data_IF_431786380648
#
_entry.id   IF_431786380648
#
_cell.length_a   1.000
_cell.length_b   1.000
_cell.length_c   1.000
_cell.angle_alpha   90.00
_cell.angle_beta   90.00
_cell.angle_gamma   90.00
#
_symmetry.space_group_name_H-M   'P 1'
#
loop_
_entity.id
_entity.type
_entity.pdbx_description
1 polymer ?
#
# COMPACT_ATOMS: atom_id res chain seq x y z
N UNK A 1 -17.95 -19.70 -32.20
CA UNK A 1 -17.88 -18.89 -31.53
C UNK A 1 -16.10 -18.82 -30.92
N UNK A 2 -15.17 -18.67 -31.63
CA UNK A 2 -13.96 -19.10 -31.19
C UNK A 2 -13.39 -18.41 -29.53
N UNK A 3 -13.01 -19.26 -28.96
CA UNK A 3 -12.61 -18.47 -27.34
C UNK A 3 -11.06 -18.13 -27.75
N UNK A 4 -10.91 -17.22 -28.23
CA UNK A 4 -9.50 -16.45 -28.34
C UNK A 4 -8.70 -16.28 -26.64
N UNK A 5 -8.25 -17.54 -26.24
CA UNK A 5 -7.49 -17.73 -25.40
C UNK A 5 -6.52 -16.40 -25.21
N UNK A 6 -6.54 -16.20 -24.03
CA UNK A 6 -5.54 -14.82 -23.57
C UNK A 6 -4.05 -14.79 -24.20
N UNK A 7 -3.49 -14.41 -24.96
CA UNK A 7 -2.47 -14.32 -25.58
C UNK A 7 -1.52 -14.34 -23.84
N UNK A 8 -0.88 -15.08 -23.80
CA UNK A 8 0.36 -15.43 -22.33
C UNK A 8 0.63 -13.82 -22.54
N UNK A 9 0.36 -13.53 -21.29
CA UNK A 9 0.65 -11.71 -20.59
C UNK A 9 1.87 -12.05 -20.55
N UNK A 10 3.34 -11.14 -21.09
CA UNK A 10 4.71 -11.63 -20.72
C UNK A 10 4.59 -11.96 -19.70
N UNK A 11 5.36 -12.60 -18.69
CA UNK A 11 5.43 -13.06 -17.71
C UNK A 11 6.24 -11.87 -16.93
N UNK A 12 5.68 -11.29 -15.77
CA UNK A 12 5.78 -10.50 -14.99
C UNK A 12 7.37 -10.45 -14.38
N UNK A 13 8.22 -9.83 -14.57
CA UNK A 13 9.80 -9.44 -14.03
C UNK A 13 9.71 -10.15 -12.64
N UNK A 14 8.77 -9.88 -12.00
CA UNK A 14 8.75 -10.07 -10.66
C UNK A 14 8.16 -11.85 -10.09
N UNK A 15 7.84 -12.36 -11.07
CA UNK A 15 7.12 -13.87 -11.12
C UNK A 15 8.86 -14.55 -11.08
N UNK A 16 9.73 -14.09 -11.84
CA UNK A 16 11.15 -14.46 -12.03
C UNK A 16 12.35 -14.43 -10.92
N UNK A 17 11.20 -13.50 -9.58
CA UNK A 17 12.57 -13.31 -8.61
C UNK A 17 12.56 -14.58 -7.57
N UNK A 18 13.39 -14.93 -6.92
CA UNK A 18 13.59 -16.52 -5.92
C UNK A 18 12.41 -16.12 -5.35
N UNK A 19 11.19 -17.62 -4.84
CA UNK A 19 10.50 -17.61 -4.05
C UNK A 19 10.78 -16.43 -2.62
N UNK A 20 10.05 -15.72 -1.92
CA UNK A 20 10.35 -15.14 -0.81
C UNK A 20 9.15 -16.02 -0.13
N UNK A 21 10.18 -15.90 1.29
CA UNK A 21 9.76 -16.14 2.75
C UNK A 21 8.37 -15.82 2.86
N UNK A 22 8.03 -14.64 2.60
CA UNK A 22 6.47 -14.07 2.57
C UNK A 22 5.66 -14.39 1.62
N UNK A 23 4.70 -14.97 1.79
CA UNK A 23 3.70 -15.22 0.63
C UNK A 23 2.59 -14.17 1.01
N UNK A 24 2.34 -13.12 -0.11
CA UNK A 24 1.51 -11.82 -0.14
C UNK A 24 0.32 -12.36 0.20
N UNK A 25 -0.58 -13.46 -0.37
CA UNK A 25 -1.74 -13.75 -0.42
C UNK A 25 -2.10 -14.39 1.22
N UNK A 26 -1.10 -15.46 1.60
CA UNK A 26 -1.08 -15.30 3.30
C UNK A 26 -1.25 -13.89 4.19
N UNK A 27 -0.62 -13.01 3.89
CA UNK A 27 -0.77 -12.01 4.51
C UNK A 27 -1.58 -11.01 4.34
N UNK A 28 -2.08 -10.77 2.87
CA UNK A 28 -4.17 -10.54 3.00
C UNK A 28 -4.74 -11.15 3.22
N UNK A 29 -4.52 -12.30 3.28
CA UNK A 29 -6.21 -13.67 4.02
C UNK A 29 -5.92 -13.24 5.57
N UNK A 30 -4.65 -12.93 5.91
CA UNK A 30 -4.38 -12.88 7.73
C UNK A 30 -5.09 -11.38 7.76
N UNK A 31 -4.59 -10.39 7.44
CA UNK A 31 -4.98 -9.35 7.74
C UNK A 31 -6.35 -8.77 7.53
N UNK A 32 -7.27 -9.77 6.03
CA UNK A 32 -8.66 -9.64 6.19
C UNK A 32 -9.36 -10.86 7.20
N UNK A 33 -8.56 -11.30 8.20
CA UNK A 33 -9.21 -12.44 9.00
C UNK A 33 -9.42 -12.49 10.47
N UNK A 34 -8.10 -11.23 10.27
CA UNK A 34 -8.09 -10.32 11.74
C UNK A 34 -8.89 -9.22 12.20
N UNK A 35 -10.24 -9.66 12.69
CA UNK A 35 -10.85 -8.63 13.51
C UNK A 35 -11.06 -7.78 14.83
N UNK A 36 -10.43 -8.62 15.76
CA UNK A 36 -9.86 -8.15 17.01
C UNK A 36 -8.29 -8.47 17.15
N UNK A 37 -8.12 -7.92 18.27
CA UNK A 37 -6.35 -7.88 18.71
C UNK A 37 -5.55 -7.87 17.11
N UNK A 38 -5.80 -6.74 16.42
CA UNK A 38 -5.04 -6.40 14.67
C UNK A 38 -3.66 -5.87 15.29
N UNK A 39 -3.15 -5.75 16.41
CA UNK A 39 -1.57 -5.52 16.31
C UNK A 39 -0.95 -6.73 16.98
N UNK A 40 -1.84 -8.12 18.07
CA UNK A 40 -1.31 -9.05 18.09
C UNK A 40 -1.19 -9.80 17.30
N UNK A 41 -2.17 -9.60 16.66
CA UNK A 41 -1.95 -10.55 14.94
C UNK A 41 -1.88 -10.44 13.68
N UNK A 42 -2.72 -9.34 13.27
CA UNK A 42 -1.89 -8.97 11.87
C UNK A 42 -0.36 -8.59 12.03
N UNK A 43 -0.33 -7.26 13.20
CA UNK A 43 0.95 -6.67 13.16
C UNK A 43 2.44 -7.58 13.34
N UNK A 44 1.95 -8.72 14.30
CA UNK A 44 2.75 -9.60 14.32
C UNK A 44 3.12 -10.45 13.65
N UNK A 45 2.09 -11.29 13.00
CA UNK A 45 2.22 -11.61 11.92
C UNK A 45 2.47 -11.50 10.46
N UNK A 46 2.12 -10.10 10.39
CA UNK A 46 3.44 -9.01 9.11
C UNK A 46 4.62 -9.15 9.59
N UNK A 47 5.48 -8.59 10.80
CA UNK A 47 6.67 -8.99 10.64
C UNK A 47 7.59 -10.20 10.61
N UNK A 48 6.28 -11.76 11.38
CA UNK A 48 7.09 -12.84 11.47
C UNK A 48 7.17 -13.26 10.08
N UNK A 49 6.32 -12.91 8.73
CA UNK A 49 6.34 -13.09 7.28
C UNK A 49 7.06 -12.23 6.99
N UNK A 50 7.59 -10.91 7.35
CA UNK A 50 7.92 -10.06 6.41
C UNK A 50 9.38 -10.47 5.94
N UNK A 51 9.90 -10.39 5.09
CA UNK A 51 11.18 -10.72 3.70
C UNK A 51 11.48 -9.33 3.63
N UNK A 52 12.61 -8.33 3.74
CA UNK A 52 13.55 -7.30 3.10
C UNK A 52 13.51 -7.99 2.41
N UNK A 53 14.66 -9.14 1.71
CA UNK A 53 15.29 -9.58 0.89
C UNK A 53 14.54 -9.85 -0.48
N UNK A 54 12.73 -10.06 -0.31
CA UNK A 54 11.67 -10.28 -1.45
C UNK A 54 10.97 -9.42 -1.95
N UNK A 55 11.02 -8.82 -0.65
CA UNK A 55 9.53 -6.91 -0.59
C UNK A 55 10.13 -5.99 0.11
N UNK A 56 10.07 -4.75 -0.45
CA UNK A 56 9.77 -3.66 0.45
C UNK A 56 9.05 -2.80 0.38
N UNK A 57 9.10 -1.95 1.67
CA UNK A 57 8.44 -1.19 2.21
C UNK A 57 8.13 0.50 1.90
N UNK A 58 7.63 1.14 0.94
CA UNK A 58 7.38 2.10 1.15
C UNK A 58 6.31 3.26 1.68
N UNK A 59 6.91 4.35 1.53
CA UNK A 59 5.62 5.38 2.33
C UNK A 59 5.36 5.91 1.26
N UNK A 60 4.09 6.73 0.42
CA UNK A 60 3.80 7.47 -0.11
C UNK A 60 3.10 8.70 0.34
N UNK A 61 3.24 9.84 -0.02
CA UNK A 61 3.18 11.09 0.92
C UNK A 61 2.07 11.70 -0.67
N UNK A 62 1.27 12.45 -0.37
CA UNK A 62 0.72 13.39 -1.72
C UNK A 62 1.33 14.78 -1.50
N UNK A 63 2.32 14.82 -3.01
CA UNK A 63 2.79 16.46 -2.90
C UNK A 63 1.82 17.29 -2.80
N UNK A 64 0.56 17.59 -3.66
CA UNK A 64 0.18 18.38 -3.74
C UNK A 64 -1.51 18.55 -2.19
N UNK A 65 -0.68 18.56 -1.35
CA UNK A 65 -2.34 17.86 -0.11
C UNK A 65 -2.97 19.41 -0.19
N UNK A 66 -2.30 20.54 -0.55
CA UNK A 66 -3.08 22.03 -0.11
C UNK A 66 -4.37 22.46 -0.98
N UNK A 67 -4.14 21.36 -1.96
CA UNK A 67 -5.49 20.89 -3.25
C UNK A 67 -6.34 20.48 -3.06
N UNK A 68 -6.31 19.50 -1.83
CA UNK A 68 -7.55 18.70 -1.23
C UNK A 68 -8.38 19.60 -0.40
N UNK A 69 -9.30 20.23 -0.95
CA UNK A 69 -10.18 21.33 0.16
C UNK A 69 -11.24 20.64 0.43
N UNK A 70 -12.11 19.26 -0.03
CA UNK A 70 -13.37 18.76 -0.50
C UNK A 70 -12.98 17.44 0.15
N UNK A 71 -13.75 16.59 0.95
CA UNK A 71 -12.90 15.65 1.23
C UNK A 71 -13.67 13.97 0.33
N UNK A 72 -14.50 14.50 0.36
CA UNK A 72 -15.41 13.43 -0.65
C UNK A 72 -14.40 13.68 -1.82
N UNK A 73 -14.09 14.88 -2.77
CA UNK A 73 -13.56 14.75 -3.88
C UNK A 73 -11.83 14.00 -3.39
N UNK A 74 -11.25 14.06 -2.46
CA UNK A 74 -10.17 13.63 -1.88
C UNK A 74 -10.49 12.12 -1.84
N UNK A 75 -11.31 11.53 -1.35
CA UNK A 75 -11.66 10.05 -1.13
C UNK A 75 -11.86 9.58 -2.60
N UNK A 76 -12.31 10.37 -3.45
CA UNK A 76 -12.57 10.10 -4.80
C UNK A 76 -11.08 9.87 -5.73
N UNK A 77 -10.20 10.84 -5.36
CA UNK A 77 -9.03 10.69 -6.37
C UNK A 77 -8.07 9.65 -5.53
N UNK A 78 -7.98 8.95 -4.22
CA UNK A 78 -7.65 8.31 -3.59
C UNK A 78 -8.06 6.76 -4.24
N UNK A 79 -9.33 6.67 -4.49
CA UNK A 79 -10.12 5.64 -4.69
C UNK A 79 -9.83 5.57 -6.35
N UNK A 80 -9.38 6.32 -6.83
CA UNK A 80 -9.37 6.24 -8.70
C UNK A 80 -7.72 5.82 -8.56
N UNK A 81 -7.17 6.31 -8.04
CA UNK A 81 -5.76 5.81 -7.65
C UNK A 81 -5.36 4.45 -7.70
N UNK A 82 -6.17 3.97 -6.42
CA UNK A 82 -6.21 2.41 -5.75
C UNK A 82 -7.01 1.36 -7.49
N UNK A 83 -8.07 2.19 -8.27
CA UNK A 83 -8.45 1.47 -9.12
C UNK A 83 -7.09 0.97 -10.09
N UNK A 84 -6.44 2.33 -10.43
CA UNK A 84 -5.33 1.70 -11.57
C UNK A 84 -4.11 1.24 -11.22
N UNK A 85 -3.98 1.17 -9.77
CA UNK A 85 -3.10 0.22 -9.01
C UNK A 85 -3.79 -1.32 -8.81
N UNK A 86 -4.70 -1.50 -9.69
CA UNK A 86 -5.33 -2.83 -9.58
C UNK A 86 -4.32 -4.34 -10.58
N UNK A 87 -3.66 -3.14 -11.70
CA UNK A 87 -2.94 -3.93 -12.50
C UNK A 87 -1.22 -4.37 -11.57
N UNK A 88 -1.23 -3.98 -10.18
CA UNK A 88 -0.30 -4.72 -9.49
C UNK A 88 -0.81 -5.20 -8.32
N UNK A 89 -1.76 -5.78 -8.24
CA UNK A 89 -2.90 -6.02 -6.87
C UNK A 89 -2.25 -7.62 -6.80
N UNK A 90 -1.61 -8.60 -7.81
CA UNK A 90 -1.22 -9.35 -7.27
C UNK A 90 0.12 -9.22 -7.07
N UNK A 91 1.20 -8.49 -6.86
CA UNK A 91 2.50 -8.30 -6.26
C UNK A 91 2.64 -6.98 -5.43
N UNK A 92 1.42 -6.27 -4.99
CA UNK A 92 1.13 -5.23 -3.76
C UNK A 92 -0.04 -5.58 -2.83
N UNK A 93 0.95 -5.14 -1.72
CA UNK A 93 -0.38 -4.17 -0.81
C UNK A 93 -0.06 -3.15 -0.48
N UNK A 94 -1.61 -2.56 -0.18
CA UNK A 94 -1.40 -1.01 0.00
C UNK A 94 -2.33 -0.66 0.82
N UNK A 95 -2.05 0.71 1.83
CA UNK A 95 -2.52 1.25 2.51
C UNK A 95 -3.03 2.52 2.86
N UNK A 96 -3.92 3.39 2.13
CA UNK A 96 -4.06 4.75 2.14
C UNK A 96 -4.81 5.49 2.89
N UNK A 97 -4.16 6.51 3.83
CA UNK A 97 -5.06 7.26 4.90
C UNK A 97 -5.46 8.91 4.44
N UNK A 98 -6.29 8.98 5.01
CA UNK A 98 -6.98 10.18 4.31
C UNK A 98 -6.83 11.11 5.79
N UNK A 99 -6.53 11.63 6.23
CA UNK A 99 -5.72 12.49 7.18
C UNK A 99 -6.42 13.77 7.39
N UNK A 100 -7.21 14.38 8.92
CA UNK A 100 -7.54 15.99 8.81
C UNK A 100 -8.71 15.39 9.13
N UNK A 101 -9.46 16.35 10.16
CA UNK A 101 -10.95 17.08 10.22
C UNK A 101 -11.22 18.68 9.69
N UNK A 102 -10.52 19.09 9.29
CA UNK A 102 -10.84 20.31 7.81
C UNK A 102 -9.84 20.24 6.84
N UNK A 103 -9.92 20.99 5.64
CA UNK A 103 -9.07 20.99 5.12
C UNK A 103 -7.71 22.25 5.17
N UNK A 104 -6.61 22.18 4.17
CA UNK A 104 -6.63 20.99 3.52
C UNK A 104 -5.88 19.38 3.92
N UNK A 105 -6.90 18.34 3.05
CA UNK A 105 -6.69 16.88 3.81
C UNK A 105 -5.56 16.60 3.20
N UNK A 106 -4.64 15.86 4.11
CA UNK A 106 -3.52 15.06 3.90
C UNK A 106 -3.56 13.82 3.08
N UNK A 107 -2.98 13.14 2.31
CA UNK A 107 -3.01 11.96 1.89
C UNK A 107 -1.66 11.17 2.05
N UNK A 108 -1.54 9.99 2.84
CA UNK A 108 -0.22 9.18 2.94
C UNK A 108 -0.81 8.16 3.00
N UNK A 109 0.28 7.13 2.27
CA UNK A 109 -0.28 5.75 2.27
C UNK A 109 1.04 4.97 2.48
N UNK A 110 1.04 3.33 2.53
CA UNK A 110 1.88 2.82 2.50
C UNK A 110 1.63 1.25 1.93
N UNK A 111 2.97 1.10 1.20
CA UNK A 111 2.82 -0.04 -0.05
C UNK A 111 3.90 -0.74 0.20
N UNK A 112 3.68 -1.65 0.19
CA UNK A 112 4.36 -3.39 0.49
C UNK A 112 4.42 -3.90 -1.15
N UNK A 113 5.77 -4.16 -1.67
CA UNK A 113 5.93 -4.35 -3.39
C UNK A 113 6.65 -5.47 -3.26
N UNK A 114 6.62 -6.55 -4.43
CA UNK A 114 7.08 -7.69 -4.32
C UNK A 114 8.56 -6.77 -5.19
N UNK A 115 9.82 -7.16 -4.27
CA UNK A 115 11.18 -7.32 -4.98
C UNK A 115 11.71 -5.78 -3.99
N UNK A 116 13.04 -5.54 -4.93
CA UNK A 116 13.49 -4.42 -3.66
C UNK A 116 13.48 -3.20 -4.27
N UNK A 117 12.70 -2.76 -5.20
CA UNK A 117 12.40 -1.71 -5.61
C UNK A 117 10.51 -1.60 -6.46
N UNK A 118 10.44 -0.22 -6.64
CA UNK A 118 8.74 -0.57 -6.74
C UNK A 118 8.67 -0.94 -8.11
N UNK A 119 7.89 -1.97 -8.58
CA UNK A 119 7.49 -2.25 -9.89
C UNK A 119 8.00 -1.44 -11.07
N UNK A 120 9.04 -1.76 -11.74
CA UNK A 120 9.02 -0.75 -13.35
C UNK A 120 7.53 -0.18 -13.90
N UNK A 121 6.68 -1.65 -14.07
CA UNK A 121 5.53 -1.58 -14.69
C UNK A 121 4.47 -0.80 -14.07
N UNK A 122 4.84 -0.68 -13.15
CA UNK A 122 3.57 0.24 -11.99
C UNK A 122 3.82 1.55 -12.70
N UNK A 123 5.31 2.15 -12.21
CA UNK A 123 5.49 3.56 -12.56
C UNK A 123 5.44 3.48 -13.91
N UNK A 124 5.58 2.71 -14.78
CA UNK A 124 5.32 3.17 -16.43
C UNK A 124 3.87 3.61 -16.83
N UNK A 125 2.90 2.68 -16.40
CA UNK A 125 1.52 2.57 -16.41
C UNK A 125 0.46 3.33 -15.43
N UNK A 126 0.97 3.86 -14.50
CA UNK A 126 0.11 4.81 -13.29
C UNK A 126 0.66 5.65 -13.15
N UNK A 127 0.47 7.00 -14.30
CA UNK A 127 0.96 8.03 -13.78
C UNK A 127 0.76 8.74 -12.54
N UNK A 128 0.00 8.73 -12.33
CA UNK A 128 -0.21 8.86 -10.71
C UNK A 128 0.46 8.59 -9.59
N UNK A 129 1.23 7.93 -10.07
CA UNK A 129 2.77 7.30 -9.29
C UNK A 129 3.92 8.87 -8.79
N UNK A 130 4.08 9.60 -9.99
CA UNK A 130 4.54 10.81 -10.15
C UNK A 130 4.05 11.88 -9.27
N UNK A 131 2.73 11.70 -8.43
CA UNK A 131 1.98 12.66 -7.96
C UNK A 131 1.86 12.82 -6.16
N UNK A 132 3.18 11.28 -6.07
CA UNK A 132 3.19 10.92 -4.66
C UNK A 132 5.00 11.21 -4.31
N UNK A 133 5.17 11.51 -3.37
CA UNK A 133 6.49 11.38 -3.11
C UNK A 133 6.86 10.06 -2.27
N UNK A 134 7.81 8.66 -3.04
CA UNK A 134 8.00 7.58 -3.02
C UNK A 134 9.37 7.60 -1.84
N UNK A 135 9.16 6.93 -0.44
CA UNK A 135 10.12 7.10 0.15
C UNK A 135 10.23 5.82 1.09
N UNK A 136 11.33 4.58 0.84
CA UNK A 136 11.26 3.64 1.27
C UNK A 136 11.50 3.81 3.27
N UNK A 137 10.78 2.76 3.23
CA UNK A 137 10.69 2.45 4.99
C UNK A 137 11.69 1.35 5.50
N UNK A 138 12.93 2.38 6.35
CA UNK A 138 13.69 2.07 7.09
C UNK A 138 13.07 1.14 8.47
N UNK A 139 13.05 -0.12 8.25
CA UNK A 139 12.84 -1.22 9.20
C UNK A 139 13.33 -1.62 10.35
N UNK A 140 14.79 -0.54 10.30
CA UNK A 140 15.77 -1.09 11.80
C UNK A 140 15.30 0.84 12.49
N UNK A 141 14.51 1.35 11.73
CA UNK A 141 14.04 2.94 12.18
C UNK A 141 13.20 2.61 13.22
N UNK A 142 13.18 2.37 14.86
CA UNK A 142 11.61 1.98 15.21
C UNK A 142 10.19 2.75 15.20
N UNK A 143 10.71 4.53 14.78
CA UNK A 143 10.06 5.31 14.47
C UNK A 143 9.20 5.28 13.30
N UNK A 144 9.94 4.94 12.41
CA UNK A 144 9.35 4.79 10.68
C UNK A 144 8.82 2.37 10.70
N UNK A 145 8.96 1.62 11.99
CA UNK A 145 8.53 0.65 12.12
C UNK A 145 7.05 0.69 12.71
N UNK A 146 6.97 1.78 13.58
CA UNK A 146 6.14 1.82 14.51
C UNK A 146 4.96 2.83 13.79
N UNK A 147 5.59 3.57 12.46
CA UNK A 147 4.35 3.97 11.73
C UNK A 147 3.88 3.18 10.66
N UNK A 148 5.06 2.51 10.20
CA UNK A 148 4.14 1.19 9.73
C UNK A 148 2.97 0.77 9.92
N UNK A 149 3.47 0.41 11.26
CA UNK A 149 2.50 -0.67 12.55
C UNK A 149 0.93 0.17 12.14
N UNK A 150 1.02 1.97 12.36
CA UNK A 150 0.10 2.11 12.49
C UNK A 150 -0.78 2.56 11.54
N UNK A 151 0.36 2.48 10.45
CA UNK A 151 -0.67 2.58 8.81
C UNK A 151 -1.79 1.28 8.80
N UNK A 152 -1.05 0.10 9.38
CA UNK A 152 -1.02 -1.06 8.82
C UNK A 152 -2.37 -1.29 9.64
N UNK A 153 -2.73 -0.75 11.20
CA UNK A 153 -4.12 -1.20 11.80
C UNK A 153 -5.17 0.19 11.81
N UNK A 154 -4.88 0.86 10.64
CA UNK A 154 -5.57 2.28 10.61
C UNK A 154 -5.65 3.16 12.13
N UNK A 155 -4.61 3.12 12.85
CA UNK A 155 -5.04 3.80 14.14
C UNK A 155 -5.33 5.60 14.03
N UNK A 156 -5.99 5.65 14.86
CA UNK A 156 -6.62 7.18 15.17
C UNK A 156 -6.50 7.56 16.52
N UNK A 157 -6.21 8.59 16.88
CA UNK A 157 -5.24 9.70 15.91
C UNK A 157 -3.98 9.10 15.38
N UNK A 158 -3.74 9.63 13.95
CA UNK A 158 -2.29 9.43 12.95
C UNK A 158 -1.56 10.40 13.47
N UNK A 159 -0.33 10.22 13.66
CA UNK A 159 0.57 11.26 13.90
C UNK A 159 -0.20 12.76 14.47
N UNK A 160 -1.10 12.82 15.20
CA UNK A 160 -1.72 13.09 15.96
C UNK A 160 -2.93 14.33 15.42
N UNK A 161 -3.38 13.33 14.17
CA UNK A 161 -4.27 14.28 13.79
C UNK A 161 -6.05 13.29 13.23
N UNK A 162 -6.85 13.68 13.07
CA UNK A 162 -7.90 12.94 12.44
C UNK A 162 -7.26 12.40 11.30
N UNK A 163 -8.04 10.74 12.13
CA UNK A 163 -7.82 10.07 10.67
C UNK A 163 -9.53 10.40 9.88
N UNK A 164 -9.61 10.58 8.80
CA UNK A 164 -10.82 11.03 8.01
C UNK A 164 -11.36 9.82 7.59
N UNK A 165 -10.39 8.85 6.12
CA UNK A 165 -10.55 7.52 5.95
C UNK A 165 -9.34 6.87 5.87
N UNK A 166 -9.49 5.40 5.87
CA UNK A 166 -8.84 4.33 5.57
C UNK A 166 -9.01 3.44 4.32
N UNK A 167 -8.38 3.50 3.24
CA UNK A 167 -8.59 2.38 1.79
C UNK A 167 -7.38 1.57 1.80
N UNK A 168 -7.58 0.05 2.07
CA UNK A 168 -6.91 -1.04 1.94
C UNK A 168 -6.83 -1.37 0.50
N UNK A 169 -5.54 -1.69 -0.09
CA UNK A 169 -5.39 -1.73 -1.12
C UNK A 169 -5.18 -3.87 -1.32
N UNK A 170 -5.79 -4.34 -1.67
CA UNK A 170 -5.09 -6.29 -1.39
C UNK A 170 -6.15 -7.02 -2.67
#
# INVERSE_FOLDING_TARGET
>A
AEEEAPKPKPKNPLDLLPPSKMILDEWKRLYSNTKTNFREVAIKGFWDMYDPEGYSLWFCDYKYNDENTVSFVTLNKVSGFLQRMDLARKYAFGKMLVIGSQPPFKVKGLWLFRGKEIPKFIMDEVYDMELYEWREADINDEAQKERVNQMIEDHEPFEGEDLLDAKCFK
#
